data_IF_098967397420
#
_entry.id   IF_098967397420
#
_cell.length_a   1.000
_cell.length_b   1.000
_cell.length_c   1.000
_cell.angle_alpha   90.00
_cell.angle_beta   90.00
_cell.angle_gamma   90.00
#
_symmetry.space_group_name_H-M   'P 1'
#
loop_
_entity.id
_entity.type
_entity.pdbx_description
1 polymer ?
#
# COMPACT_ATOMS: atom_id res chain seq x y z
N UNK A 1 -27.01 -12.81 -0.24
CA UNK A 1 -26.26 -12.24 -1.02
C UNK A 1 -25.47 -11.64 -2.30
N UNK A 2 -24.30 -12.58 -2.77
CA UNK A 2 -24.32 -12.57 -3.91
C UNK A 2 -24.26 -13.53 -5.10
N UNK A 3 -25.51 -13.80 -4.88
CA UNK A 3 -25.97 -15.00 -5.78
C UNK A 3 -26.45 -14.54 -7.53
N UNK A 4 -26.59 -12.94 -7.49
CA UNK A 4 -26.60 -12.49 -8.53
C UNK A 4 -25.26 -12.13 -9.31
N UNK A 5 -24.22 -12.18 -8.92
CA UNK A 5 -22.66 -11.79 -9.25
C UNK A 5 -21.99 -13.00 -10.20
N UNK A 6 -21.37 -12.51 -11.32
CA UNK A 6 -20.91 -13.77 -11.93
C UNK A 6 -19.82 -14.12 -11.04
N UNK A 7 -19.45 -15.68 -11.05
CA UNK A 7 -17.88 -16.07 -10.62
C UNK A 7 -16.83 -15.20 -11.39
N UNK A 8 -16.57 -14.64 -12.59
CA UNK A 8 -15.66 -14.09 -13.15
C UNK A 8 -15.67 -12.75 -12.13
N UNK A 9 -16.25 -11.89 -11.65
CA UNK A 9 -16.10 -10.77 -11.38
C UNK A 9 -16.07 -10.95 -9.65
N UNK A 10 -16.66 -12.32 -8.99
CA UNK A 10 -15.72 -12.60 -7.98
C UNK A 10 -14.19 -12.73 -7.81
N UNK A 11 -13.80 -13.67 -8.95
CA UNK A 11 -12.41 -13.95 -8.60
C UNK A 11 -11.97 -12.38 -9.39
N UNK A 12 -12.06 -11.65 -10.17
CA UNK A 12 -11.72 -10.05 -10.58
C UNK A 12 -11.46 -9.49 -8.89
N UNK A 13 -12.41 -9.80 -7.95
CA UNK A 13 -12.90 -9.02 -6.52
C UNK A 13 -11.24 -9.56 -5.64
N UNK A 14 -10.65 -10.90 -5.92
CA UNK A 14 -9.96 -11.57 -5.35
C UNK A 14 -10.22 -12.30 -4.76
N UNK A 15 -11.47 -13.10 -4.71
CA UNK A 15 -11.91 -14.31 -4.10
C UNK A 15 -11.01 -15.33 -5.03
N UNK A 16 -10.51 -16.19 -3.90
CA UNK A 16 -10.09 -17.41 -5.01
C UNK A 16 -10.92 -18.44 -4.92
N UNK A 17 -11.07 -19.01 -6.72
CA UNK A 17 -11.33 -19.92 -6.96
C UNK A 17 -12.50 -20.95 -6.10
N UNK A 18 -11.56 -21.98 -5.34
CA UNK A 18 -11.76 -22.56 -4.31
C UNK A 18 -13.01 -22.08 -3.03
N UNK A 19 -12.78 -20.88 -2.92
CA UNK A 19 -13.99 -20.16 -1.81
C UNK A 19 -15.05 -19.95 -2.68
N UNK A 20 -15.51 -19.80 -4.38
CA UNK A 20 -16.56 -19.26 -4.47
C UNK A 20 -17.94 -20.06 -3.93
N UNK A 21 -17.85 -21.24 -4.07
CA UNK A 21 -18.41 -21.69 -3.54
C UNK A 21 -19.10 -21.38 -2.21
N UNK A 22 -18.20 -21.18 -1.08
CA UNK A 22 -18.13 -20.86 0.10
C UNK A 22 -19.53 -19.38 -0.07
N UNK A 23 -18.69 -18.54 -0.51
CA UNK A 23 -18.92 -17.01 -0.74
C UNK A 23 -20.43 -17.08 -1.04
N UNK A 24 -20.86 -18.24 -2.47
CA UNK A 24 -22.26 -17.95 -2.73
C UNK A 24 -23.17 -18.53 -1.75
N UNK A 25 -22.43 -19.22 -0.86
CA UNK A 25 -23.77 -19.78 0.24
C UNK A 25 -23.86 -18.58 1.41
N UNK A 26 -23.30 -17.73 1.34
CA UNK A 26 -23.57 -16.09 1.89
C UNK A 26 -24.65 -15.59 1.47
N UNK A 27 -25.81 -15.89 3.08
CA UNK A 27 -27.15 -15.12 2.58
C UNK A 27 -27.41 -14.20 3.49
N UNK A 28 -26.78 -14.16 4.43
CA UNK A 28 -26.91 -12.42 5.31
C UNK A 28 -25.26 -12.04 5.63
N UNK A 29 -25.37 -11.26 6.51
CA UNK A 29 -24.00 -10.08 7.36
C UNK A 29 -23.64 -10.59 7.90
N UNK A 30 -23.73 -12.24 8.80
CA UNK A 30 -23.20 -13.03 10.02
C UNK A 30 -22.66 -14.12 9.44
N UNK A 31 -22.83 -14.59 8.01
CA UNK A 31 -22.16 -15.59 7.23
C UNK A 31 -21.56 -15.03 6.54
N UNK A 32 -21.06 -13.86 6.40
CA UNK A 32 -20.10 -13.00 5.77
C UNK A 32 -18.90 -13.21 6.23
N UNK A 33 -18.97 -12.46 7.71
CA UNK A 33 -18.16 -12.19 8.57
C UNK A 33 -17.55 -13.91 9.23
N UNK A 34 -18.19 -14.57 9.04
CA UNK A 34 -17.36 -15.54 9.64
C UNK A 34 -16.66 -16.44 8.08
N UNK A 35 -17.21 -16.18 6.98
CA UNK A 35 -16.02 -16.40 5.52
C UNK A 35 -14.79 -15.18 5.67
N UNK A 36 -15.08 -14.08 5.65
CA UNK A 36 -14.21 -13.32 5.94
C UNK A 36 -13.20 -13.48 6.66
N UNK A 37 -13.02 -13.83 7.81
CA UNK A 37 -11.58 -14.55 8.31
C UNK A 37 -10.49 -15.64 7.38
N UNK A 38 -11.26 -16.22 6.57
CA UNK A 38 -10.51 -16.63 5.60
C UNK A 38 -10.49 -16.45 4.05
N UNK A 39 -10.45 -15.32 3.79
CA UNK A 39 -10.64 -14.85 2.68
C UNK A 39 -9.38 -13.64 2.66
N UNK A 40 -8.62 -13.67 1.34
CA UNK A 40 -7.71 -12.03 1.16
C UNK A 40 -8.36 -10.66 1.73
N UNK A 41 -7.73 -10.00 2.12
CA UNK A 41 -7.91 -8.75 2.74
C UNK A 41 -8.52 -8.18 1.52
N UNK A 42 -8.52 -8.13 0.47
CA UNK A 42 -8.81 -7.15 -1.05
C UNK A 42 -10.44 -7.92 -1.10
N UNK A 43 -10.36 -9.59 -1.17
CA UNK A 43 -11.89 -9.73 -1.58
C UNK A 43 -13.08 -9.70 -0.44
N UNK A 44 -12.16 -9.78 1.03
CA UNK A 44 -13.49 -9.05 2.17
C UNK A 44 -13.81 -7.79 1.91
N UNK A 45 -13.05 -6.50 1.81
CA UNK A 45 -13.26 -5.88 1.53
C UNK A 45 -14.29 -4.89 0.71
N UNK A 46 -14.13 -5.66 -0.87
CA UNK A 46 -15.19 -6.06 -1.80
C UNK A 46 -16.35 -6.27 -1.35
N UNK A 47 -16.41 -7.53 -0.44
CA UNK A 47 -17.47 -7.97 -0.53
C UNK A 47 -18.38 -7.62 0.24
N UNK A 48 -17.48 -7.02 1.64
CA UNK A 48 -18.20 -6.40 2.60
C UNK A 48 -18.80 -4.61 2.36
N UNK A 49 -18.27 -4.46 0.98
CA UNK A 49 -19.12 -3.05 0.28
C UNK A 49 -20.22 -3.31 -0.21
N UNK A 50 -20.17 -4.54 -0.81
CA UNK A 50 -21.35 -5.22 -1.68
C UNK A 50 -22.67 -5.40 -0.58
N UNK A 51 -22.25 -6.53 0.47
CA UNK A 51 -23.17 -6.55 1.41
C UNK A 51 -23.72 -5.22 1.81
N UNK A 52 -23.33 -4.07 1.99
CA UNK A 52 -23.19 -2.89 2.30
C UNK A 52 -24.62 -1.94 1.03
N UNK A 53 -24.41 -2.75 0.04
CA UNK A 53 -25.42 -2.30 -0.72
C UNK A 53 -24.87 -1.08 -1.70
N UNK A 54 -23.40 -1.31 -2.15
CA UNK A 54 -22.56 -0.68 -3.28
C UNK A 54 -22.79 -1.82 -4.46
N UNK A 55 -22.63 -0.60 -5.25
CA UNK A 55 -23.07 -1.40 -6.29
C UNK A 55 -22.02 -2.25 -6.90
N UNK A 56 -21.65 -3.22 -7.94
CA UNK A 56 -20.51 -3.73 -8.78
C UNK A 56 -19.62 -3.04 -9.47
N UNK A 57 -20.29 -1.82 -10.31
CA UNK A 57 -19.45 -0.44 -10.67
C UNK A 57 -18.76 0.38 -9.96
N UNK A 58 -19.89 1.06 -8.52
CA UNK A 58 -18.70 1.38 -7.26
C UNK A 58 -17.85 0.48 -7.07
N UNK A 59 -17.75 -0.97 -6.73
CA UNK A 59 -16.81 -1.36 -5.37
C UNK A 59 -15.11 -1.62 -7.10
N UNK A 60 -15.70 -1.59 -8.28
CA UNK A 60 -14.94 -2.06 -8.99
C UNK A 60 -14.11 -0.63 -9.13
N UNK A 61 -14.80 0.60 -9.46
CA UNK A 61 -14.14 1.77 -9.35
C UNK A 61 -13.33 2.30 -8.36
N UNK A 62 -13.63 1.63 -6.86
CA UNK A 62 -13.32 2.16 -5.79
C UNK A 62 -11.88 1.36 -5.80
N UNK A 63 -11.90 0.11 -6.08
CA UNK A 63 -10.78 -1.00 -6.09
C UNK A 63 -9.57 -0.66 -7.24
N UNK A 64 -9.98 -0.06 -8.06
CA UNK A 64 -9.28 0.66 -9.37
C UNK A 64 -9.07 -1.08 -10.32
N UNK A 65 -10.37 -1.42 -10.37
CA UNK A 65 -10.35 -2.62 -11.13
C UNK A 65 -11.85 -2.05 -12.73
N UNK A 66 -11.03 -2.50 -13.32
CA UNK A 66 -12.39 -2.52 -14.92
C UNK A 66 -12.92 -3.78 -14.48
N UNK A 67 -14.35 -3.36 -15.21
CA UNK A 67 -15.61 -4.23 -15.24
C UNK A 67 -15.43 -4.96 -16.77
N UNK A 68 -14.95 -3.62 -17.51
CA UNK A 68 -14.82 -4.01 -19.15
C UNK A 68 -13.87 -5.76 -19.42
N UNK A 69 -14.59 -6.50 -20.03
CA UNK A 69 -14.52 -8.01 -20.70
C UNK A 69 -13.12 -7.28 -21.39
N UNK A 70 -11.94 -8.48 -22.05
CA UNK A 70 -10.91 -8.34 -22.67
C UNK A 70 -9.60 -7.45 -21.66
N UNK A 71 -8.89 -8.06 -21.22
CA UNK A 71 -7.50 -8.27 -21.99
C UNK A 71 -7.23 -9.88 -21.39
N UNK A 72 -6.98 -10.41 -22.11
CA UNK A 72 -5.70 -12.41 -21.91
C UNK A 72 -4.88 -11.48 -20.95
N UNK A 73 -4.55 -11.63 -19.94
CA UNK A 73 -3.79 -11.47 -19.30
C UNK A 73 -2.67 -12.89 -19.64
N UNK A 74 -1.51 -12.34 -20.98
CA UNK A 74 -0.50 -12.82 -20.76
C UNK A 74 0.65 -13.46 -20.35
N UNK A 75 0.43 -14.67 -19.52
CA UNK A 75 1.04 -15.03 -18.48
C UNK A 75 2.55 -15.20 -18.67
N UNK A 76 2.88 -14.89 -19.66
CA UNK A 76 4.50 -14.30 -19.85
C UNK A 76 4.79 -12.83 -19.58
N UNK A 77 4.09 -11.82 -19.95
CA UNK A 77 4.77 -10.48 -19.34
C UNK A 77 4.95 -10.19 -17.81
N UNK A 78 5.43 -10.76 -17.39
CA UNK A 78 5.32 -10.13 -16.07
C UNK A 78 5.68 -8.70 -14.98
N UNK A 79 6.08 -7.83 -16.03
CA UNK A 79 6.04 -6.39 -16.04
C UNK A 79 4.45 -6.11 -15.87
N UNK A 80 3.77 -6.26 -16.58
CA UNK A 80 2.61 -5.79 -16.69
C UNK A 80 1.40 -6.44 -15.28
N UNK A 81 1.72 -7.32 -15.07
CA UNK A 81 1.32 -7.68 -13.77
C UNK A 81 1.37 -7.18 -11.99
N UNK A 82 2.79 -6.74 -12.46
CA UNK A 82 3.39 -5.58 -11.75
C UNK A 82 2.72 -4.27 -11.03
N UNK A 83 1.97 -3.45 -12.29
CA UNK A 83 1.22 -2.79 -12.27
C UNK A 83 0.18 -2.37 -11.63
N UNK A 84 -0.52 -4.09 -11.39
CA UNK A 84 -1.92 -3.89 -11.01
C UNK A 84 -2.06 -3.76 -9.92
N UNK A 85 -3.08 -2.64 -9.26
CA UNK A 85 -3.42 -2.58 -7.85
C UNK A 85 -3.11 -3.60 -6.81
N UNK A 86 -3.80 -4.61 -7.52
CA UNK A 86 -3.78 -5.81 -6.66
C UNK A 86 -2.49 -6.61 -6.24
N UNK A 87 -1.64 -6.72 -7.47
CA UNK A 87 -0.30 -6.94 -6.87
C UNK A 87 0.66 -6.17 -6.44
N UNK A 88 0.84 -4.31 -6.58
CA UNK A 88 1.05 -3.49 -5.81
C UNK A 88 0.54 -3.30 -4.40
N UNK A 89 -0.42 -4.05 -3.78
CA UNK A 89 -1.02 -4.40 -2.29
C UNK A 89 -0.32 -5.86 -1.88
N UNK A 90 -0.52 -7.20 -2.37
CA UNK A 90 0.39 -8.07 -1.95
C UNK A 90 2.05 -7.97 -2.33
N UNK A 91 2.26 -7.60 -3.36
CA UNK A 91 4.02 -7.52 -3.48
C UNK A 91 4.17 -5.85 -3.81
N UNK A 92 5.02 -5.43 -2.28
CA UNK A 92 5.35 -3.99 -2.55
C UNK A 92 6.43 -4.53 -4.09
N UNK A 93 6.20 -3.37 -4.87
CA UNK A 93 6.54 -3.53 -6.38
C UNK A 93 8.20 -2.81 -5.74
N UNK A 94 8.99 -3.40 -5.27
CA UNK A 94 10.58 -2.84 -5.19
C UNK A 94 11.21 -2.66 -6.47
N UNK A 95 10.93 -0.96 -6.61
CA UNK A 95 11.60 -0.40 -8.05
C UNK A 95 12.88 -0.43 -8.00
N UNK A 96 13.53 -0.44 -5.86
CA UNK A 96 14.55 -0.84 -5.77
C UNK A 96 15.66 -1.80 -5.34
N UNK A 97 15.47 -3.53 -5.88
CA UNK A 97 15.33 -4.80 -5.84
C UNK A 97 17.29 -4.34 -5.69
N UNK A 98 17.98 -3.87 -6.16
CA UNK A 98 19.63 -3.41 -5.77
C UNK A 98 19.90 -3.06 -4.58
N UNK A 99 19.01 -1.99 -4.23
CA UNK A 99 19.59 -0.97 -2.92
C UNK A 99 18.90 -1.68 -1.43
N UNK A 100 17.65 -2.82 -1.83
CA UNK A 100 17.18 -3.63 -0.70
C UNK A 100 17.90 -4.81 -0.49
N UNK A 101 18.77 -5.13 -1.35
CA UNK A 101 19.80 -6.54 -1.30
C UNK A 101 20.87 -6.01 -0.80
N UNK A 102 21.16 -4.27 -1.24
CA UNK A 102 23.18 -3.94 -0.52
C UNK A 102 22.49 -3.74 0.89
N UNK A 103 21.39 -3.28 1.31
CA UNK A 103 21.23 -3.24 2.32
C UNK A 103 21.19 -4.62 3.34
N UNK A 104 20.47 -6.09 2.60
CA UNK A 104 20.14 -7.45 3.51
C UNK A 104 21.68 -7.30 3.76
N UNK A 105 22.11 -7.60 3.17
CA UNK A 105 24.23 -7.43 3.34
C UNK A 105 24.80 -6.46 4.06
N UNK A 106 24.26 -5.24 4.48
CA UNK A 106 24.91 -4.32 5.45
C UNK A 106 24.55 -4.81 6.99
N UNK A 107 25.45 -4.64 7.50
CA UNK A 107 25.94 -4.28 9.26
C UNK A 107 23.77 -4.04 9.23
N UNK A 108 24.13 -4.28 10.28
CA UNK A 108 22.43 -4.16 10.89
C UNK A 108 22.51 -2.40 11.86
N UNK A 109 23.71 -2.19 12.25
CA UNK A 109 23.94 -0.46 12.37
C UNK A 109 23.18 0.23 11.55
N UNK A 110 23.77 -0.19 9.82
CA UNK A 110 22.73 0.79 8.78
C UNK A 110 21.82 1.01 8.69
N UNK A 111 20.94 -0.43 8.92
CA UNK A 111 19.76 0.08 9.22
C UNK A 111 18.73 0.46 9.49
N UNK A 112 19.49 1.37 10.83
CA UNK A 112 18.75 2.16 12.05
C UNK A 112 18.82 3.54 11.01
N UNK A 113 19.51 3.88 10.19
CA UNK A 113 19.42 4.97 9.44
C UNK A 113 19.58 4.86 7.78
N UNK A 114 19.61 3.65 7.63
CA UNK A 114 18.66 3.31 6.33
C UNK A 114 17.09 4.28 5.68
N UNK A 115 17.18 5.26 4.83
CA UNK A 115 16.32 6.26 4.16
C UNK A 115 15.78 5.80 2.63
N UNK A 116 14.74 5.03 2.96
CA UNK A 116 14.18 4.57 1.39
C UNK A 116 14.09 5.53 0.46
N UNK A 117 14.90 5.81 -1.16
CA UNK A 117 14.64 6.63 -2.04
C UNK A 117 13.07 7.63 -1.87
N UNK A 118 11.50 7.05 -1.76
CA UNK A 118 10.59 7.44 -1.87
C UNK A 118 10.99 8.57 -0.50
N UNK A 119 11.38 7.76 0.65
CA UNK A 119 11.87 8.57 2.05
C UNK A 119 12.84 9.97 1.83
N UNK A 120 13.47 9.70 1.12
CA UNK A 120 14.91 10.50 0.31
C UNK A 120 14.71 11.82 -0.21
N UNK A 121 13.53 11.43 -1.24
CA UNK A 121 12.48 13.06 -1.95
C UNK A 121 11.50 13.57 -0.87
N UNK A 122 11.23 13.13 0.25
CA UNK A 122 10.45 13.96 1.07
C UNK A 122 11.66 14.99 1.83
N UNK A 123 12.96 14.01 2.14
CA UNK A 123 14.10 14.39 3.05
C UNK A 123 14.60 15.61 2.37
N UNK A 124 14.68 15.76 1.00
CA UNK A 124 15.91 16.23 -0.11
C UNK A 124 15.15 17.62 0.01
N UNK A 125 13.77 17.77 -0.67
CA UNK A 125 12.86 18.71 -1.65
C UNK A 125 12.86 19.81 -0.74
N UNK A 126 13.31 20.60 -1.63
CA UNK A 126 13.94 22.26 -0.84
C UNK A 126 12.66 23.30 -1.12
N UNK A 127 11.43 22.57 -1.82
CA UNK A 127 10.24 23.61 -2.16
C UNK A 127 9.78 23.28 -1.12
N UNK A 128 9.89 22.72 -0.16
CA UNK A 128 8.93 23.25 0.88
C UNK A 128 8.86 24.23 1.60
N UNK A 129 7.70 25.25 0.87
CA UNK A 129 7.73 26.45 1.52
C UNK A 129 6.87 27.08 2.76
N UNK A 130 6.32 25.82 3.08
CA UNK A 130 5.54 25.64 4.32
C UNK A 130 5.29 24.54 5.13
N UNK A 131 4.47 24.43 6.06
CA UNK A 131 3.94 23.14 6.86
C UNK A 131 3.56 21.99 5.74
N UNK A 132 4.56 21.30 6.29
CA UNK A 132 4.41 19.81 5.56
C UNK A 132 4.02 18.94 6.71
N UNK A 133 3.18 17.63 6.39
CA UNK A 133 2.65 16.57 7.28
C UNK A 133 2.76 15.20 5.89
N UNK A 134 3.81 14.77 6.99
CA UNK A 134 4.06 13.53 6.62
C UNK A 134 3.09 12.28 7.20
N UNK A 135 2.64 11.36 6.47
CA UNK A 135 1.59 10.25 7.03
C UNK A 135 2.33 8.80 6.81
N UNK A 136 2.11 8.01 7.51
CA UNK A 136 2.06 6.39 7.65
C UNK A 136 2.00 5.55 8.54
N UNK A 137 1.91 4.47 8.24
CA UNK A 137 1.56 3.68 9.09
C UNK A 137 2.69 3.36 10.66
N UNK A 138 2.10 2.07 11.57
CA UNK A 138 3.29 2.21 12.53
C UNK A 138 4.62 0.97 11.68
N UNK A 139 5.71 1.51 12.06
CA UNK A 139 6.89 0.75 11.34
C UNK A 139 7.60 1.73 10.28
N UNK A 140 6.49 2.83 9.64
CA UNK A 140 6.77 2.67 8.21
C UNK A 140 8.48 3.93 8.25
N UNK A 141 9.20 4.28 9.29
CA UNK A 141 10.13 4.80 9.37
C UNK A 141 9.97 6.13 9.58
N UNK A 142 8.99 6.76 9.85
CA UNK A 142 8.33 8.19 9.59
C UNK A 142 9.75 9.19 10.64
N UNK A 143 9.71 8.69 12.04
CA UNK A 143 10.85 9.22 12.70
C UNK A 143 12.52 9.36 12.39
N UNK A 144 12.67 8.29 11.30
CA UNK A 144 14.20 8.19 10.86
C UNK A 144 13.61 9.19 9.64
N UNK A 145 13.11 9.78 8.75
CA UNK A 145 12.95 10.49 8.09
C UNK A 145 12.77 11.90 8.52
N UNK A 146 12.04 11.99 9.99
CA UNK A 146 12.23 13.50 10.49
C UNK A 146 13.65 13.63 10.87
N UNK A 147 14.01 12.94 11.26
CA UNK A 147 15.73 13.18 11.65
C UNK A 147 16.60 13.41 10.50
N UNK A 148 16.49 12.12 9.44
CA UNK A 148 17.18 13.07 8.53
C UNK A 148 16.47 14.37 7.95
N UNK A 149 15.68 14.94 7.57
CA UNK A 149 15.13 16.18 7.21
C UNK A 149 15.71 17.10 8.04
N UNK A 150 16.22 17.05 9.79
CA UNK A 150 16.51 17.68 10.71
C UNK A 150 17.52 17.93 9.93
N UNK A 151 18.61 17.10 9.89
CA UNK A 151 20.01 17.01 9.08
C UNK A 151 20.32 17.70 7.77
N UNK A 152 19.24 17.45 7.05
CA UNK A 152 19.36 17.90 5.72
C UNK A 152 18.69 19.60 5.76
N UNK A 153 18.17 19.94 6.40
CA UNK A 153 17.75 21.44 6.86
C UNK A 153 18.97 22.15 7.26
N UNK A 154 19.60 21.27 8.69
CA UNK A 154 21.17 22.14 8.79
C UNK A 154 21.81 22.39 7.89
N UNK A 155 22.43 21.35 7.15
CA UNK A 155 23.61 21.23 6.17
C UNK A 155 23.05 22.01 5.25
N UNK A 156 21.92 22.05 4.62
CA UNK A 156 21.61 22.52 3.34
C UNK A 156 20.85 23.93 2.82
N UNK A 157 19.93 23.96 4.47
CA UNK A 157 18.79 25.20 3.89
C UNK A 157 19.07 26.48 4.83
N UNK A 158 19.26 25.81 6.57
CA UNK A 158 19.73 26.76 7.28
C UNK A 158 21.12 26.83 7.68
N UNK A 159 21.82 27.11 6.92
CA UNK A 159 23.70 27.50 6.91
C UNK A 159 24.18 28.34 7.68
N UNK A 160 23.32 29.38 8.18
CA UNK A 160 23.65 30.10 8.94
C UNK A 160 24.25 30.37 10.54
N UNK A 161 25.21 30.92 10.83
CA UNK A 161 25.85 30.55 12.46
C UNK A 161 24.32 31.22 13.38
N UNK A 162 23.35 31.93 13.00
CA UNK A 162 22.24 32.09 13.88
C UNK A 162 21.05 30.92 13.69
N UNK A 163 21.09 30.28 12.61
CA UNK A 163 19.68 29.40 12.23
C UNK A 163 19.66 28.32 13.18
N UNK A 164 18.33 28.05 13.85
CA UNK A 164 18.48 27.29 14.69
C UNK A 164 16.84 26.43 14.33
N UNK A 165 17.20 24.82 13.97
CA UNK A 165 16.20 23.67 14.00
C UNK A 165 15.55 23.42 15.36
N UNK A 166 14.59 23.30 16.09
CA UNK A 166 13.72 22.71 17.02
C UNK A 166 13.42 21.66 16.61
N UNK A 167 13.87 20.82 17.24
CA UNK A 167 13.24 18.72 17.12
C UNK A 167 12.99 18.20 18.09
N UNK A 168 11.78 17.94 17.92
CA UNK A 168 10.89 17.39 19.31
C UNK A 168 10.10 15.38 18.85
N UNK A 169 9.85 14.99 20.28
CA UNK A 169 10.03 13.85 20.06
C UNK A 169 9.34 13.31 21.54
N UNK A 170 8.35 12.22 21.55
CA UNK A 170 7.92 12.00 22.98
C UNK A 170 9.02 10.68 23.34
N UNK A 171 10.03 10.34 22.51
CA UNK A 171 11.32 9.51 23.16
C UNK A 171 12.38 9.49 23.06
N UNK A 172 12.95 9.48 23.97
CA UNK A 172 14.20 10.48 24.41
C UNK A 172 15.35 9.26 23.91
#
# INVERSE_FOLDING_TARGET
LFASIHNRHLLKLGVPEELIPIVRKVYNEDQLDQVVMQLPMEANEALTALAAGYSLDEVFMEFGKSLKIDETIDTEDYEKSLENPDTKRRFFVVEDDLVLQEILEAPLEKWRVFLHPTQRSLVENKNWNGPVRVLGGAGTGKTVVAIHRAKFLVEKIFTKENDKILFTTFTR
#
